data_IF_399235373730
#
_entry.id   IF_399235373730
#
_cell.length_a   1.000
_cell.length_b   1.000
_cell.length_c   1.000
_cell.angle_alpha   90.00
_cell.angle_beta   90.00
_cell.angle_gamma   90.00
#
_symmetry.space_group_name_H-M   'P 1'
#
loop_
_entity.id
_entity.type
_entity.pdbx_description
1 polymer ?
#
# COMPACT_ATOMS: atom_id res chain seq x y z
N UNK A 1 24.19 35.57 11.21
CA UNK A 1 22.70 35.19 10.45
C UNK A 1 21.80 34.30 11.86
N UNK A 2 20.54 34.42 12.02
CA UNK A 2 20.03 33.69 12.49
C UNK A 2 20.46 32.35 12.34
N UNK A 3 20.75 31.46 13.43
CA UNK A 3 20.74 29.99 13.62
C UNK A 3 19.48 29.30 14.44
N UNK A 4 18.85 28.12 13.80
CA UNK A 4 17.97 27.46 14.02
C UNK A 4 18.66 25.80 14.42
N UNK A 5 17.64 25.46 15.18
CA UNK A 5 17.92 24.43 15.92
C UNK A 5 16.65 23.16 15.77
N UNK A 6 16.82 22.11 15.11
CA UNK A 6 15.86 21.23 15.32
C UNK A 6 15.70 20.18 16.15
N UNK A 7 14.22 19.81 16.61
CA UNK A 7 14.48 19.24 17.89
C UNK A 7 13.35 18.02 17.29
N UNK A 8 13.56 16.88 17.20
CA UNK A 8 12.87 15.73 17.36
C UNK A 8 12.28 14.96 18.63
N UNK A 9 11.05 15.70 19.46
CA UNK A 9 10.61 14.68 20.45
C UNK A 9 9.83 13.47 20.39
N UNK A 10 9.85 12.84 20.95
CA UNK A 10 9.18 11.26 20.73
C UNK A 10 8.31 10.91 21.87
N UNK A 11 7.05 9.88 21.93
CA UNK A 11 5.93 10.21 22.40
C UNK A 11 6.59 9.86 24.00
N UNK A 12 7.18 9.55 24.81
CA UNK A 12 8.05 9.60 25.60
C UNK A 12 8.62 10.72 26.38
N UNK A 13 8.53 12.00 25.87
CA UNK A 13 9.14 12.81 26.07
C UNK A 13 8.39 13.80 26.16
N UNK A 14 6.76 13.56 25.43
CA UNK A 14 6.05 14.84 25.57
C UNK A 14 5.94 15.87 26.74
N UNK A 15 6.46 14.44 27.69
CA UNK A 15 5.26 15.56 28.99
C UNK A 15 6.61 16.24 29.77
N UNK A 16 7.85 16.11 29.22
CA UNK A 16 9.37 16.76 29.94
C UNK A 16 9.64 17.54 28.64
N UNK A 17 9.21 17.64 27.83
CA UNK A 17 9.69 18.76 26.76
C UNK A 17 9.33 20.16 26.79
N UNK A 18 10.44 20.94 26.80
CA UNK A 18 9.84 22.56 27.55
C UNK A 18 10.34 23.56 25.93
N UNK A 19 8.93 23.81 25.57
CA UNK A 19 8.56 24.77 24.53
C UNK A 19 9.45 26.25 24.98
N UNK A 20 10.05 26.59 23.96
CA UNK A 20 10.47 28.27 23.97
C UNK A 20 9.64 28.77 23.35
N UNK A 21 9.61 30.35 23.66
CA UNK A 21 8.67 31.79 23.14
C UNK A 21 9.45 31.51 21.54
N UNK A 22 8.93 31.41 20.73
CA UNK A 22 9.31 31.45 19.30
C UNK A 22 9.62 30.25 18.98
N UNK A 23 9.33 29.00 18.95
CA UNK A 23 9.66 28.26 18.86
C UNK A 23 8.53 27.09 17.59
N UNK A 24 8.58 26.60 16.84
CA UNK A 24 7.56 26.31 15.91
C UNK A 24 7.45 24.69 15.73
N UNK A 25 5.72 24.33 15.96
CA UNK A 25 5.65 22.97 16.08
C UNK A 25 4.93 22.62 14.70
N UNK A 26 5.52 21.46 14.27
CA UNK A 26 5.15 20.58 13.03
C UNK A 26 4.71 19.28 13.66
N UNK A 27 3.50 19.14 13.78
CA UNK A 27 2.57 17.86 13.86
C UNK A 27 2.87 16.93 12.47
N UNK A 28 3.19 16.04 12.04
CA UNK A 28 3.13 15.39 10.94
C UNK A 28 1.99 14.45 11.27
N UNK A 29 1.13 14.15 10.20
CA UNK A 29 0.37 13.32 10.75
C UNK A 29 0.99 11.51 10.42
N UNK A 30 0.90 10.62 11.75
CA UNK A 30 1.17 9.49 11.27
C UNK A 30 1.18 9.22 10.25
N UNK A 31 2.03 8.41 9.22
CA UNK A 31 1.54 8.00 8.08
C UNK A 31 0.42 7.20 8.10
N UNK A 32 -0.76 7.01 7.33
CA UNK A 32 -1.67 6.15 7.10
C UNK A 32 -1.36 5.42 6.34
N UNK A 33 -0.60 4.22 7.32
CA UNK A 33 0.46 3.14 6.77
C UNK A 33 -0.52 1.99 7.11
N UNK A 34 -2.24 1.66 6.03
CA UNK A 34 -2.38 0.63 5.59
C UNK A 34 -0.98 -0.63 5.82
N UNK A 35 -1.16 -1.51 6.98
CA UNK A 35 0.16 -2.44 7.24
C UNK A 35 -0.73 -4.07 6.47
N UNK A 36 -1.58 -4.00 5.99
CA UNK A 36 -2.32 -4.91 5.43
C UNK A 36 -3.21 -4.12 4.19
N UNK A 37 -3.06 -3.95 3.31
CA UNK A 37 -3.77 -3.26 2.51
C UNK A 37 -3.64 -3.70 0.72
N UNK A 38 -4.70 -4.39 -0.19
CA UNK A 38 -4.08 -4.52 -1.14
C UNK A 38 -5.31 -3.58 -1.83
N UNK A 39 -4.83 -3.63 -3.16
CA UNK A 39 -5.19 -2.17 -4.50
C UNK A 39 -5.73 -2.56 -5.54
N UNK A 40 -6.47 -3.11 -6.13
CA UNK A 40 -7.24 -3.27 -7.38
C UNK A 40 -7.81 -2.58 -8.25
N UNK A 41 -7.08 -2.16 -9.55
CA UNK A 41 -7.83 -0.93 -10.09
C UNK A 41 -8.21 -1.66 -12.06
N UNK A 42 -8.54 -0.99 -12.64
CA UNK A 42 -8.83 -1.21 -14.38
C UNK A 42 -9.96 -1.64 -14.44
N UNK A 43 -10.22 -2.94 -15.54
CA UNK A 43 -10.90 -3.47 -15.98
C UNK A 43 -11.98 -5.14 -15.01
N UNK A 44 -12.02 -4.76 -14.00
CA UNK A 44 -13.00 -5.52 -12.85
C UNK A 44 -13.92 -4.73 -12.49
N UNK A 45 -15.06 -5.70 -12.23
CA UNK A 45 -16.23 -5.46 -11.45
C UNK A 45 -16.65 -4.69 -10.43
N UNK A 46 -15.73 -4.50 -9.44
CA UNK A 46 -15.02 -3.89 -8.18
C UNK A 46 -14.20 -3.22 -7.20
N UNK A 47 -13.75 -2.59 -8.36
CA UNK A 47 -12.38 -2.06 -8.51
C UNK A 47 -12.42 -1.18 -6.68
N UNK A 48 -11.14 -1.26 -5.93
CA UNK A 48 -11.44 -0.60 -4.68
C UNK A 48 -9.84 -1.17 -3.73
N UNK A 49 -9.98 -0.74 -2.49
CA UNK A 49 -9.34 -1.26 -1.53
C UNK A 49 -10.13 -2.25 -0.67
N UNK A 50 -8.93 -3.37 -0.61
CA UNK A 50 -9.54 -4.93 0.19
C UNK A 50 -8.37 -4.58 1.23
N UNK A 51 -8.64 -5.85 2.16
CA UNK A 51 -7.61 -5.90 3.15
C UNK A 51 -6.73 -7.65 2.91
N UNK A 52 -5.12 -7.23 3.04
CA UNK A 52 -4.72 -8.31 2.96
C UNK A 52 -4.89 -8.59 4.37
N UNK A 53 -5.44 -10.45 4.32
CA UNK A 53 -5.34 -11.18 5.58
C UNK A 53 -5.22 -12.69 5.01
N UNK A 54 -5.11 -13.81 5.64
CA UNK A 54 -4.92 -14.92 5.42
C UNK A 54 -5.73 -15.69 4.57
N UNK A 55 -6.72 -15.61 4.04
CA UNK A 55 -7.68 -15.39 2.91
C UNK A 55 -7.65 -14.81 1.45
N UNK A 56 -7.30 -13.39 1.70
CA UNK A 56 -6.65 -12.65 0.70
C UNK A 56 -5.30 -12.22 0.40
N UNK A 57 -4.82 -13.42 -0.28
CA UNK A 57 -2.96 -13.08 -0.18
C UNK A 57 -3.03 -13.08 -1.77
N UNK A 58 -3.32 -14.01 -2.44
CA UNK A 58 -3.54 -13.56 -3.65
C UNK A 58 -4.06 -12.96 -5.11
N UNK A 59 -2.94 -13.15 -6.32
CA UNK A 59 -3.60 -12.42 -6.87
C UNK A 59 -5.40 -12.82 -7.68
N UNK A 60 -5.28 -14.10 -7.37
CA UNK A 60 -6.81 -14.78 -8.22
C UNK A 60 -8.00 -14.37 -7.17
N UNK A 61 -7.34 -14.44 -5.75
CA UNK A 61 -8.34 -14.40 -4.70
C UNK A 61 -8.73 -13.13 -4.54
N UNK A 62 -7.81 -11.62 -5.12
CA UNK A 62 -8.05 -10.18 -5.41
C UNK A 62 -9.34 -10.21 -6.32
N UNK A 63 -8.90 -10.90 -7.57
CA UNK A 63 -9.94 -11.03 -8.74
C UNK A 63 -11.28 -11.37 -8.45
N UNK A 64 -11.61 -12.73 -7.71
CA UNK A 64 -12.73 -13.11 -7.25
C UNK A 64 -13.47 -12.24 -6.10
N UNK A 65 -12.72 -11.47 -5.46
CA UNK A 65 -13.35 -10.64 -4.31
C UNK A 65 -13.86 -9.37 -4.76
N UNK A 66 -13.00 -8.97 -6.71
CA UNK A 66 -13.61 -7.74 -7.47
C UNK A 66 -14.61 -8.50 -8.18
N UNK A 67 -15.16 -9.25 -7.67
CA UNK A 67 -16.08 -9.91 -8.57
C UNK A 67 -15.82 -10.13 -10.14
N UNK A 68 -14.74 -10.57 -10.43
CA UNK A 68 -14.24 -10.82 -11.44
C UNK A 68 -13.81 -9.78 -12.40
N UNK A 69 -13.02 -10.30 -13.54
CA UNK A 69 -12.37 -8.89 -14.89
C UNK A 69 -14.05 -9.07 -15.49
N UNK A 70 -13.80 -7.75 -16.06
CA UNK A 70 -15.04 -7.08 -17.11
C UNK A 70 -14.53 -7.62 -18.58
N UNK A 71 -15.62 -7.90 -19.53
CA UNK A 71 -15.50 -9.05 -20.50
C UNK A 71 -14.40 -7.87 -21.64
N UNK A 72 -13.99 -6.57 -21.09
CA UNK A 72 -12.95 -6.00 -22.26
C UNK A 72 -11.97 -5.80 -21.58
N UNK A 73 -11.40 -7.17 -20.30
CA UNK A 73 -10.77 -6.35 -19.14
C UNK A 73 -8.91 -7.25 -20.33
N UNK A 74 -8.08 -6.57 -20.62
CA UNK A 74 -7.13 -7.27 -21.24
C UNK A 74 -6.03 -7.54 -20.46
N UNK A 75 -6.31 -9.39 -20.74
CA UNK A 75 -6.25 -10.38 -19.74
C UNK A 75 -4.93 -10.57 -19.60
N UNK A 76 -4.20 -10.37 -20.84
CA UNK A 76 -2.60 -10.93 -21.15
C UNK A 76 -1.35 -10.11 -20.92
N UNK A 77 -2.22 -8.70 -19.39
CA UNK A 77 -0.84 -8.07 -18.82
C UNK A 77 -1.53 -7.45 -18.06
N UNK A 78 -0.68 -7.48 -16.44
CA UNK A 78 -1.30 -6.71 -15.65
C UNK A 78 0.28 -6.21 -15.01
N UNK A 79 0.30 -5.54 -13.91
CA UNK A 79 1.35 -5.21 -13.20
C UNK A 79 1.07 -5.03 -11.62
N UNK A 80 1.37 -5.72 -11.17
CA UNK A 80 1.68 -6.07 -9.76
C UNK A 80 2.38 -4.86 -9.07
N UNK A 81 1.93 -4.17 -7.96
CA UNK A 81 2.84 -3.16 -6.93
C UNK A 81 3.39 -4.15 -5.97
N UNK A 82 4.00 -4.33 -5.71
CA UNK A 82 4.79 -5.09 -4.41
C UNK A 82 6.16 -3.87 -3.34
N UNK A 83 4.91 -3.98 -2.45
CA UNK A 83 5.88 -2.87 -1.56
C UNK A 83 6.74 -3.66 -0.65
N UNK A 84 7.77 -3.73 -0.34
CA UNK A 84 8.82 -4.50 0.25
C UNK A 84 9.33 -4.14 1.72
N UNK A 85 9.79 -5.05 2.48
CA UNK A 85 9.84 -4.73 4.04
C UNK A 85 11.05 -3.10 4.16
N UNK A 86 11.57 -3.39 3.14
CA UNK A 86 12.53 -2.22 3.15
C UNK A 86 11.78 -0.61 2.98
N UNK A 87 10.36 -0.94 2.19
CA UNK A 87 9.93 0.05 1.78
C UNK A 87 9.98 0.38 -0.04
N UNK A 88 11.08 -0.28 -0.23
CA UNK A 88 10.88 -0.06 -2.32
C UNK A 88 9.59 -0.85 -2.69
N UNK A 89 9.13 -0.31 -4.04
CA UNK A 89 8.66 -0.43 -4.59
C UNK A 89 8.98 -1.14 -5.93
N UNK A 90 8.35 -2.41 -5.95
CA UNK A 90 8.63 -3.88 -7.17
C UNK A 90 7.24 -3.30 -7.80
N UNK A 91 7.74 -3.53 -9.21
CA UNK A 91 6.96 -4.06 -10.64
C UNK A 91 6.83 -5.16 -10.73
N UNK A 92 5.93 -5.80 -11.10
CA UNK A 92 6.03 -7.58 -11.47
C UNK A 92 4.99 -7.44 -12.05
N UNK A 93 5.60 -7.16 -13.36
CA UNK A 93 4.58 -8.26 -14.41
C UNK A 93 3.55 -9.61 -14.18
N UNK A 94 2.45 -9.63 -14.54
CA UNK A 94 1.86 -10.52 -14.59
C UNK A 94 1.06 -11.34 -15.47
N UNK A 95 1.01 -12.40 -15.93
CA UNK A 95 -0.50 -12.49 -16.59
C UNK A 95 -1.25 -13.44 -16.09
N UNK A 96 -2.74 -12.53 -15.81
CA UNK A 96 -3.94 -12.45 -15.43
C UNK A 96 -4.47 -13.64 -16.08
N UNK A 97 -4.61 -13.70 -17.26
CA UNK A 97 -5.52 -14.64 -18.02
C UNK A 97 -4.07 -16.21 -17.18
N UNK A 98 -3.13 -16.09 -17.63
CA UNK A 98 -2.63 -17.71 -17.17
C UNK A 98 -2.74 -18.06 -15.84
N UNK A 99 -2.66 -16.91 -14.80
CA UNK A 99 -2.97 -16.87 -13.34
C UNK A 99 -4.73 -17.30 -12.60
N UNK A 100 -5.75 -16.97 -13.58
CA UNK A 100 -7.11 -17.39 -13.71
C UNK A 100 -6.48 -19.12 -13.58
N UNK A 101 -6.49 -19.36 -14.95
CA UNK A 101 -6.53 -20.54 -15.26
C UNK A 101 -5.74 -21.76 -14.92
N UNK A 102 -4.52 -21.13 -13.97
CA UNK A 102 -3.59 -21.76 -13.23
C UNK A 102 -2.55 -22.53 -13.61
N UNK A 103 -2.08 -21.83 -14.79
CA UNK A 103 -0.56 -22.55 -15.51
C UNK A 103 0.41 -21.78 -15.10
N UNK A 104 -0.13 -20.09 -15.00
CA UNK A 104 0.94 -19.60 -13.55
C UNK A 104 1.12 -19.09 -12.65
N UNK A 105 2.21 -19.36 -11.66
CA UNK A 105 2.55 -18.78 -10.26
C UNK A 105 1.38 -18.28 -9.32
N UNK A 106 0.43 -18.31 -8.98
CA UNK A 106 -0.18 -17.42 -8.50
C UNK A 106 0.28 -16.59 -7.08
N UNK A 107 0.97 -15.43 -7.24
CA UNK A 107 1.50 -14.65 -6.03
C UNK A 107 0.66 -14.06 -5.33
#
# INVERSE_FOLDING_TARGET
GQEYEVNTVKDLDYSVYKMRNGDVVTAEAILNRFINKLEIRGAVYRPGIYQLNGKLNTVRELVNEAQGLTGDAFLNRAVLYRQREDLTTEVVPVDIKAIMDGTSQNI
#
